data_IF_939869470554
#
_entry.id   IF_939869470554
#
_cell.length_a   1.000
_cell.length_b   1.000
_cell.length_c   1.000
_cell.angle_alpha   90.00
_cell.angle_beta   90.00
_cell.angle_gamma   90.00
#
_symmetry.space_group_name_H-M   'P 1'
#
loop_
_entity.id
_entity.type
_entity.pdbx_description
1 polymer ?
#
# COMPACT_ATOMS: atom_id res chain seq x y z
N UNK A 1 17.22 19.65 -0.92
CA UNK A 1 16.00 19.63 -0.76
C UNK A 1 15.12 19.15 -2.40
N UNK A 2 14.70 17.78 -2.03
CA UNK A 2 13.74 17.46 -3.19
C UNK A 2 12.66 18.12 -3.46
N UNK A 3 11.92 18.51 -4.60
CA UNK A 3 11.02 19.31 -4.71
C UNK A 3 9.59 18.47 -4.17
N UNK A 4 9.66 16.85 -4.35
CA UNK A 4 8.35 16.09 -3.58
C UNK A 4 8.63 16.09 -1.98
N UNK A 5 9.68 16.27 -1.54
CA UNK A 5 9.73 16.58 -0.13
C UNK A 5 9.33 17.41 0.77
N UNK A 6 9.23 18.55 -0.18
CA UNK A 6 8.81 19.77 0.24
C UNK A 6 7.25 20.09 0.20
N UNK A 7 6.93 19.65 -0.97
CA UNK A 7 5.06 19.30 -1.62
C UNK A 7 4.27 18.58 -0.49
N UNK A 8 4.73 17.01 0.13
CA UNK A 8 4.49 16.53 1.12
C UNK A 8 4.76 16.72 2.65
N UNK A 9 5.71 17.52 2.43
CA UNK A 9 5.88 17.97 3.78
C UNK A 9 6.62 17.54 5.09
N UNK A 10 7.64 16.78 4.49
CA UNK A 10 8.43 15.74 5.13
C UNK A 10 9.85 15.66 4.81
N UNK A 11 11.05 15.15 5.47
CA UNK A 11 12.20 15.47 5.42
C UNK A 11 12.82 14.78 3.31
N UNK A 12 13.86 15.13 3.39
CA UNK A 12 14.46 14.52 2.36
C UNK A 12 15.02 12.83 2.60
N UNK A 13 15.39 12.40 3.19
CA UNK A 13 15.54 11.36 4.40
C UNK A 13 14.77 10.34 4.48
N UNK A 14 13.18 10.97 4.68
CA UNK A 14 12.32 10.21 4.93
C UNK A 14 11.85 9.86 3.35
N UNK A 15 11.64 10.50 2.92
CA UNK A 15 11.70 10.05 1.42
C UNK A 15 12.33 9.20 0.47
N UNK A 16 14.37 9.53 1.02
CA UNK A 16 14.88 8.38 0.90
C UNK A 16 14.57 6.67 1.70
N UNK A 17 14.19 6.64 2.55
CA UNK A 17 13.88 5.71 3.61
C UNK A 17 12.83 4.52 3.07
N UNK A 18 11.54 5.86 2.14
CA UNK A 18 10.52 4.99 1.28
C UNK A 18 11.16 4.15 0.37
N UNK A 19 11.65 5.00 -0.61
CA UNK A 19 12.26 4.45 -1.87
C UNK A 19 13.23 3.39 -1.80
N UNK A 20 13.69 3.05 -0.86
CA UNK A 20 14.92 2.23 -0.39
C UNK A 20 14.16 0.71 0.38
N UNK A 21 12.49 0.86 0.48
CA UNK A 21 11.56 0.11 1.53
C UNK A 21 12.30 -0.12 2.75
N UNK A 22 13.10 0.66 3.34
CA UNK A 22 13.21 0.34 4.62
C UNK A 22 12.85 1.22 5.90
N UNK A 23 11.37 2.16 5.36
CA UNK A 23 10.02 2.22 6.05
C UNK A 23 8.96 2.59 4.88
N UNK A 24 7.83 2.50 5.56
CA UNK A 24 6.56 2.29 5.04
C UNK A 24 6.13 4.33 4.95
N UNK A 25 5.56 5.03 4.81
CA UNK A 25 4.84 6.35 4.68
C UNK A 25 3.23 5.65 5.52
N UNK A 26 3.48 6.42 6.97
CA UNK A 26 2.07 6.77 7.39
C UNK A 26 0.74 7.38 6.06
N UNK A 27 -0.15 6.60 6.61
CA UNK A 27 -1.60 6.85 5.90
C UNK A 27 -1.41 8.59 5.55
N UNK A 28 -1.59 9.98 6.40
CA UNK A 28 -1.64 10.83 5.96
C UNK A 28 -0.60 11.21 4.83
N UNK A 29 1.09 11.00 4.75
CA UNK A 29 2.00 11.03 3.99
C UNK A 29 1.62 10.18 2.38
N UNK A 30 1.00 9.06 2.75
CA UNK A 30 0.82 8.36 1.50
C UNK A 30 -0.29 8.80 0.83
N UNK A 31 -1.61 9.93 1.07
CA UNK A 31 -1.95 10.44 0.40
C UNK A 31 -1.89 11.36 0.12
N UNK A 32 -0.87 12.31 0.66
CA UNK A 32 0.06 13.41 -0.17
C UNK A 32 0.59 13.13 -1.16
N UNK A 33 1.31 11.69 -0.79
CA UNK A 33 1.99 11.44 -2.13
C UNK A 33 1.44 10.84 -3.17
N UNK A 34 0.08 10.42 -3.15
CA UNK A 34 -0.40 9.71 -4.16
C UNK A 34 -1.11 11.02 -4.86
N UNK A 35 -1.62 12.22 -4.12
CA UNK A 35 -2.50 13.38 -5.25
C UNK A 35 -1.18 13.92 -5.50
N UNK A 36 0.03 14.25 -5.45
CA UNK A 36 1.06 15.16 -5.91
C UNK A 36 1.59 14.38 -6.66
N UNK A 37 2.00 12.74 -7.22
CA UNK A 37 2.07 12.12 -7.80
C UNK A 37 1.42 11.68 -9.26
N UNK A 38 -0.09 11.89 -8.72
CA UNK A 38 -1.06 12.16 -9.58
C UNK A 38 -1.46 10.47 -10.30
N UNK A 39 -1.15 9.65 -9.13
CA UNK A 39 -1.08 7.78 -8.73
C UNK A 39 -1.97 7.26 -7.95
N UNK A 40 -2.02 6.24 -7.92
CA UNK A 40 -3.26 5.43 -7.47
C UNK A 40 -2.82 4.71 -6.23
N UNK A 41 -3.41 4.53 -5.28
CA UNK A 41 -2.59 4.10 -3.92
C UNK A 41 -1.87 2.92 -4.37
N UNK A 42 -2.65 1.99 -5.45
CA UNK A 42 -2.48 0.43 -5.45
C UNK A 42 -1.47 0.44 -6.36
N UNK A 43 -0.64 1.58 -7.24
CA UNK A 43 0.41 1.51 -8.05
C UNK A 43 1.54 2.10 -7.20
N UNK A 44 1.25 3.04 -6.28
CA UNK A 44 2.54 3.64 -5.02
C UNK A 44 2.94 2.55 -4.37
N UNK A 45 2.00 1.57 -3.84
CA UNK A 45 1.92 0.84 -2.78
C UNK A 45 2.82 -0.59 -3.17
N UNK A 46 2.58 -1.11 -4.35
CA UNK A 46 2.51 -2.52 -5.49
C UNK A 46 3.61 -2.03 -6.63
N UNK A 47 3.33 -1.03 -7.42
CA UNK A 47 4.56 -0.51 -8.19
C UNK A 47 3.85 -1.61 -9.52
N UNK A 48 4.39 -1.88 -10.40
CA UNK A 48 3.81 -3.03 -11.95
C UNK A 48 4.38 -4.29 -11.25
N UNK A 49 3.96 -4.47 -9.97
CA UNK A 49 4.27 -5.97 -9.26
C UNK A 49 3.32 -7.29 -9.84
N UNK A 50 3.86 -7.89 -10.60
CA UNK A 50 3.44 -8.93 -11.26
C UNK A 50 2.46 -10.14 -10.32
N UNK A 51 3.56 -10.15 -9.26
CA UNK A 51 3.12 -10.78 -7.61
C UNK A 51 1.81 -10.10 -7.02
N UNK A 52 0.99 -9.21 -7.20
CA UNK A 52 -0.21 -8.92 -6.77
C UNK A 52 -1.22 -9.25 -7.75
N UNK A 53 -0.75 -8.81 -9.26
CA UNK A 53 -1.73 -9.87 -10.27
C UNK A 53 -1.44 -10.96 -10.19
N UNK A 54 -0.85 -11.55 -10.50
CA UNK A 54 -0.75 -13.14 -10.39
C UNK A 54 -1.81 -13.72 -8.88
N UNK A 55 -1.72 -13.11 -7.56
CA UNK A 55 -2.40 -13.22 -6.36
C UNK A 55 -3.60 -13.08 -6.60
N UNK A 56 -3.74 -11.87 -7.61
CA UNK A 56 -5.58 -11.46 -7.64
C UNK A 56 -5.92 -12.71 -8.83
N UNK A 57 -5.92 -13.02 -9.80
CA UNK A 57 -5.76 -13.72 -10.74
C UNK A 57 -5.80 -15.35 -10.66
N UNK A 58 -4.79 -16.12 -9.43
CA UNK A 58 -5.31 -16.80 -8.86
C UNK A 58 -6.24 -17.05 -7.83
N UNK A 59 -6.62 -15.83 -7.05
CA UNK A 59 -8.35 -15.64 -6.19
C UNK A 59 -9.56 -15.80 -6.95
N UNK A 60 -8.98 -14.78 -8.63
CA UNK A 60 -10.42 -15.23 -9.26
C UNK A 60 -10.39 -16.59 -9.71
N UNK A 61 -9.54 -17.14 -10.40
CA UNK A 61 -10.03 -18.07 -10.82
C UNK A 61 -10.79 -19.53 -9.45
N UNK A 62 -10.36 -19.39 -8.21
CA UNK A 62 -11.15 -20.36 -7.30
C UNK A 62 -12.63 -19.95 -7.71
N UNK A 63 -13.39 -21.05 -6.96
CA UNK A 63 -15.07 -20.70 -7.32
C UNK A 63 -15.79 -19.09 -6.15
N UNK A 64 -16.76 -19.25 -5.64
CA UNK A 64 -17.10 -18.09 -5.23
C UNK A 64 -16.98 -18.05 -3.97
N UNK A 65 -17.17 -19.29 -3.57
CA UNK A 65 -17.42 -19.85 -1.89
C UNK A 65 -15.66 -19.37 -1.37
N UNK A 66 -15.08 -20.35 -2.19
CA UNK A 66 -13.25 -20.51 -2.07
C UNK A 66 -12.84 -18.43 -1.92
N UNK A 67 -13.17 -17.50 -2.87
CA UNK A 67 -12.89 -15.99 -2.76
C UNK A 67 -13.63 -15.71 -1.34
N UNK A 68 -14.96 -15.93 -1.33
CA UNK A 68 -15.43 -15.37 -0.10
C UNK A 68 -14.41 -15.62 1.16
N UNK A 69 -14.10 -17.13 1.85
CA UNK A 69 -13.23 -16.79 2.72
C UNK A 69 -11.73 -16.27 2.39
N UNK A 70 -11.51 -16.25 1.52
CA UNK A 70 -10.23 -15.18 1.21
C UNK A 70 -10.73 -13.65 1.53
N UNK A 71 -11.59 -13.58 1.53
CA UNK A 71 -12.09 -12.29 1.32
C UNK A 71 -11.76 -11.95 3.12
N UNK A 72 -12.53 -13.10 3.94
CA UNK A 72 -13.20 -13.50 4.87
C UNK A 72 -11.92 -13.48 6.29
N UNK A 73 -10.64 -13.93 5.44
CA UNK A 73 -9.59 -13.91 6.24
C UNK A 73 -8.34 -12.96 6.38
N UNK A 74 -8.50 -12.27 5.03
CA UNK A 74 -7.97 -11.04 4.59
C UNK A 74 -8.68 -9.65 5.63
N UNK A 75 -10.07 -9.79 5.81
CA UNK A 75 -10.17 -8.90 6.60
C UNK A 75 -10.43 -8.87 8.06
N UNK A 76 -9.79 -10.12 8.47
CA UNK A 76 -9.80 -10.55 9.84
C UNK A 76 -8.24 -10.38 10.42
N UNK A 77 -7.37 -10.49 9.28
CA UNK A 77 -6.19 -10.52 9.61
C UNK A 77 -5.98 -8.72 9.59
N UNK A 78 -6.31 -7.54 8.74
CA UNK A 78 -6.62 -6.30 9.02
C UNK A 78 -6.95 -5.71 10.30
N UNK A 79 -8.25 -6.29 10.42
CA UNK A 79 -9.08 -6.22 11.84
C UNK A 79 -7.64 -6.44 13.20
N UNK A 80 -6.87 -7.70 13.00
CA UNK A 80 -6.13 -7.77 14.19
C UNK A 80 -5.02 -6.59 14.01
N UNK A 81 -4.07 -6.00 12.79
CA UNK A 81 -3.08 -5.33 12.53
C UNK A 81 -3.72 -3.77 13.18
N UNK A 82 -4.77 -3.24 12.89
CA UNK A 82 -6.02 -1.99 13.47
C UNK A 82 -5.93 -2.08 14.83
N UNK A 83 -6.14 -3.15 15.47
CA UNK A 83 -6.84 -3.49 17.33
C UNK A 83 -4.95 -2.99 17.89
N UNK A 84 -4.07 -3.62 17.35
CA UNK A 84 -2.70 -3.61 17.65
C UNK A 84 -2.16 -1.79 17.71
N UNK A 85 -2.97 -0.95 16.90
CA UNK A 85 -2.41 0.49 17.14
C UNK A 85 -3.45 1.56 17.71
N UNK A 86 -3.86 0.92 18.67
CA UNK A 86 -4.43 1.64 19.92
C UNK A 86 -3.91 1.71 21.12
#
# INVERSE_FOLDING_TARGET
MTKLAQLVGISQAQISYYERDLQSPGFDVMMKLIKVLETTPEYLAFGESSELDEAIAKVKSLPEKEQSLVLQFLNWRIALETSHTN
#
